data_IF_045588484688
#
_entry.id   IF_045588484688
#
_cell.length_a   1.000
_cell.length_b   1.000
_cell.length_c   1.000
_cell.angle_alpha   90.00
_cell.angle_beta   90.00
_cell.angle_gamma   90.00
#
_symmetry.space_group_name_H-M   'P 1'
#
loop_
_entity.id
_entity.type
_entity.pdbx_description
1 polymer ?
#
# COMPACT_ATOMS: atom_id res chain seq x y z
N UNK A 1 27.59 -3.97 -19.89
CA UNK A 1 27.03 -3.08 -19.25
C UNK A 1 27.87 -3.73 -17.31
N UNK A 2 27.97 -2.33 -16.91
CA UNK A 2 28.30 -2.82 -15.72
C UNK A 2 26.87 -3.05 -15.04
N UNK A 3 26.77 -4.11 -13.39
CA UNK A 3 25.88 -3.91 -12.82
C UNK A 3 25.34 -2.29 -12.19
N UNK A 4 26.49 -1.72 -11.78
CA UNK A 4 25.68 -0.32 -11.51
C UNK A 4 25.56 0.79 -12.65
N UNK A 5 25.74 1.02 -13.58
CA UNK A 5 24.91 1.79 -14.71
C UNK A 5 23.95 0.89 -14.92
N UNK A 6 23.32 -0.37 -14.86
CA UNK A 6 22.28 -0.98 -15.17
C UNK A 6 21.09 -0.66 -13.96
N UNK A 7 21.72 -0.47 -12.90
CA UNK A 7 21.02 -0.62 -11.66
C UNK A 7 20.66 1.27 -11.37
N UNK A 8 21.53 2.26 -11.89
CA UNK A 8 21.38 3.79 -12.08
C UNK A 8 20.04 3.24 -13.34
N UNK A 9 19.96 3.38 -14.13
CA UNK A 9 19.12 3.22 -15.26
C UNK A 9 17.58 2.62 -14.64
N UNK A 10 17.87 1.70 -14.19
CA UNK A 10 16.47 1.37 -13.32
C UNK A 10 15.61 1.88 -12.37
N UNK A 11 16.75 2.77 -11.98
CA UNK A 11 16.01 4.20 -10.73
C UNK A 11 15.73 5.35 -11.44
N UNK A 12 16.23 5.48 -12.53
CA UNK A 12 16.12 6.90 -13.34
C UNK A 12 14.82 6.34 -13.90
N UNK A 13 14.65 5.07 -14.59
CA UNK A 13 13.57 4.80 -15.23
C UNK A 13 12.04 4.54 -14.19
N UNK A 14 12.68 3.94 -13.25
CA UNK A 14 11.50 3.80 -12.34
C UNK A 14 10.59 5.39 -12.12
N UNK A 15 11.73 6.37 -11.61
CA UNK A 15 11.48 8.04 -10.91
C UNK A 15 10.43 8.57 -12.59
N UNK A 16 11.25 8.52 -13.74
CA UNK A 16 10.59 8.92 -15.13
C UNK A 16 9.27 7.94 -15.54
N UNK A 17 8.73 7.01 -15.49
CA UNK A 17 8.03 6.43 -15.65
C UNK A 17 6.56 6.70 -14.38
N UNK A 18 7.04 6.88 -13.07
CA UNK A 18 5.91 7.50 -12.41
C UNK A 18 5.84 8.54 -12.16
N UNK A 19 6.47 9.75 -12.66
CA UNK A 19 6.22 11.15 -12.86
C UNK A 19 5.85 11.16 -14.49
N UNK A 20 5.52 10.26 -15.46
CA UNK A 20 5.01 10.30 -17.08
C UNK A 20 3.60 9.74 -16.16
N UNK A 21 3.74 8.95 -15.46
CA UNK A 21 2.31 8.46 -15.64
C UNK A 21 1.60 9.32 -14.47
N UNK A 22 1.88 9.91 -13.53
CA UNK A 22 1.24 11.02 -12.93
C UNK A 22 0.92 11.83 -13.83
N UNK A 23 1.62 12.19 -14.35
CA UNK A 23 1.41 13.15 -15.59
C UNK A 23 -0.32 12.92 -16.02
N UNK A 24 -0.17 11.72 -16.57
CA UNK A 24 -0.82 10.65 -17.97
C UNK A 24 -2.21 10.79 -16.78
N UNK A 25 -2.41 10.71 -15.52
CA UNK A 25 -3.34 10.36 -14.63
C UNK A 25 -3.97 11.65 -14.26
N UNK A 26 -3.27 12.34 -14.04
CA UNK A 26 -3.92 14.00 -14.06
C UNK A 26 -4.76 14.55 -15.34
N UNK A 27 -4.77 13.90 -16.30
CA UNK A 27 -5.13 14.20 -17.89
C UNK A 27 -6.45 13.42 -17.97
N UNK A 28 -6.83 12.05 -17.46
CA UNK A 28 -7.18 11.20 -17.42
C UNK A 28 -8.63 10.72 -16.45
N UNK A 29 -7.76 10.84 -15.41
CA UNK A 29 -8.19 10.45 -14.15
C UNK A 29 -9.20 8.73 -13.89
N UNK A 30 -9.09 7.65 -14.57
CA UNK A 30 -8.71 6.76 -15.34
C UNK A 30 -8.14 5.83 -14.13
N UNK A 31 -9.19 4.65 -12.91
CA UNK A 31 -8.49 4.20 -12.07
C UNK A 31 -7.28 3.12 -12.53
N UNK A 32 -7.54 2.62 -13.64
CA UNK A 32 -6.49 1.88 -14.06
C UNK A 32 -5.16 2.56 -14.18
N UNK A 33 -5.20 3.74 -14.61
CA UNK A 33 -4.11 4.90 -14.66
C UNK A 33 -3.15 4.78 -13.70
N UNK A 34 -4.05 4.35 -12.58
CA UNK A 34 -3.19 5.34 -11.55
C UNK A 34 -1.88 4.70 -11.07
N UNK A 35 -1.32 6.09 -10.60
CA UNK A 35 0.27 5.68 -10.38
C UNK A 35 0.84 4.26 -9.53
N UNK A 36 -0.03 4.19 -8.82
CA UNK A 36 0.25 3.19 -7.99
C UNK A 36 -0.39 1.36 -8.85
N UNK A 37 -0.73 1.33 -9.38
CA UNK A 37 -1.29 0.20 -10.12
C UNK A 37 -0.33 -0.02 -11.88
N UNK A 38 -0.53 1.08 -12.67
CA UNK A 38 0.12 1.78 -14.03
C UNK A 38 1.79 1.16 -13.59
N UNK A 39 2.35 2.18 -12.98
CA UNK A 39 3.52 2.67 -12.46
C UNK A 39 4.73 0.80 -12.66
N UNK A 40 3.84 0.18 -11.66
CA UNK A 40 4.26 -1.38 -11.08
C UNK A 40 4.28 -2.27 -12.30
N UNK A 41 3.07 -2.76 -12.95
CA UNK A 41 2.67 -3.28 -14.09
C UNK A 41 4.02 -3.43 -15.21
N UNK A 42 4.04 -2.00 -15.72
CA UNK A 42 4.68 -1.20 -16.58
C UNK A 42 6.33 -1.87 -16.18
N UNK A 43 6.98 -1.51 -15.36
CA UNK A 43 7.87 -1.82 -14.81
C UNK A 43 8.15 -3.13 -14.50
N UNK A 44 7.69 -4.04 -14.39
CA UNK A 44 7.45 -5.55 -14.48
C UNK A 44 7.80 -5.90 -15.71
N UNK A 45 6.58 -5.43 -16.35
CA UNK A 45 6.87 -5.49 -17.88
C UNK A 45 8.06 -5.42 -18.83
N UNK A 46 8.80 -4.29 -18.16
CA UNK A 46 10.02 -3.87 -19.06
C UNK A 46 11.02 -4.71 -18.23
N UNK A 47 10.88 -5.03 -17.24
CA UNK A 47 12.36 -5.96 -16.59
C UNK A 47 12.14 -7.37 -17.20
N UNK A 48 10.71 -8.01 -17.42
CA UNK A 48 11.01 -9.09 -17.72
C UNK A 48 10.63 -9.33 -19.20
N UNK A 49 10.48 -8.29 -20.17
CA UNK A 49 11.21 -7.82 -21.61
C UNK A 49 12.34 -7.67 -21.57
N UNK A 50 12.89 -7.16 -20.75
CA UNK A 50 14.43 -6.80 -20.61
C UNK A 50 15.47 -7.65 -20.29
N UNK A 51 14.81 -8.68 -19.70
CA UNK A 51 15.45 -9.99 -18.77
C UNK A 51 16.31 -9.60 -18.25
N UNK A 52 15.77 -8.34 -17.20
CA UNK A 52 16.74 -7.63 -16.32
C UNK A 52 16.23 -8.16 -14.71
N UNK A 53 17.26 -8.85 -14.15
CA UNK A 53 17.30 -10.01 -12.55
C UNK A 53 16.88 -8.80 -11.93
N UNK A 54 15.94 -9.46 -10.86
CA UNK A 54 15.59 -8.30 -9.83
C UNK A 54 16.65 -7.88 -8.60
N UNK A 55 17.47 -8.85 -8.66
CA UNK A 55 18.69 -8.03 -7.92
C UNK A 55 19.57 -6.92 -8.78
N UNK A 56 19.69 -7.22 -9.75
CA UNK A 56 20.47 -5.51 -10.69
C UNK A 56 19.56 -4.39 -10.76
N UNK A 57 17.74 -4.88 -10.68
CA UNK A 57 17.21 -4.03 -10.19
C UNK A 57 17.10 -3.26 -8.87
N UNK A 58 16.83 -3.92 -8.18
CA UNK A 58 17.23 -3.80 -6.38
C UNK A 58 18.52 -2.99 -6.18
N UNK A 59 19.63 -2.61 -6.83
CA UNK A 59 20.61 -2.39 -6.60
C UNK A 59 21.12 -1.28 -5.90
N UNK A 60 20.18 0.01 -6.55
CA UNK A 60 20.03 1.44 -6.72
C UNK A 60 18.64 1.79 -5.90
N UNK A 61 17.71 0.50 -6.71
CA UNK A 61 16.08 1.51 -6.32
C UNK A 61 15.62 1.25 -4.76
N UNK A 62 16.64 0.22 -4.37
CA UNK A 62 16.95 0.21 -2.77
C UNK A 62 16.58 1.76 -1.86
N UNK A 63 17.61 2.42 -2.36
CA UNK A 63 17.56 3.87 -2.10
C UNK A 63 15.93 4.57 -1.80
N UNK A 64 15.20 4.27 -2.41
CA UNK A 64 13.66 4.39 -2.33
C UNK A 64 12.74 3.91 -1.31
N UNK A 65 13.25 2.32 -0.60
CA UNK A 65 12.62 2.19 0.71
C UNK A 65 13.35 3.11 1.57
N UNK A 66 14.15 3.56 1.67
CA UNK A 66 14.99 4.44 2.98
C UNK A 66 14.20 5.71 2.83
N UNK A 67 13.62 5.99 1.87
CA UNK A 67 12.70 7.38 1.79
C UNK A 67 11.10 7.00 2.57
N UNK A 68 11.02 5.70 2.69
CA UNK A 68 9.55 5.47 3.49
C UNK A 68 9.46 5.74 5.10
N UNK A 69 10.80 5.26 5.64
CA UNK A 69 11.17 6.14 6.60
C UNK A 69 10.27 7.67 7.20
N UNK A 70 11.13 8.41 6.30
CA UNK A 70 11.22 10.35 6.56
C UNK A 70 9.55 10.28 6.17
N UNK A 71 9.17 9.90 4.74
CA UNK A 71 7.35 9.62 4.16
C UNK A 71 6.50 9.12 5.51
N UNK A 72 6.72 8.39 6.29
CA UNK A 72 6.02 7.62 7.58
C UNK A 72 6.10 8.80 8.76
N UNK A 73 7.37 9.33 8.65
CA UNK A 73 7.17 10.88 9.41
C UNK A 73 6.65 11.54 9.32
N UNK A 74 6.42 12.60 7.80
CA UNK A 74 5.64 13.21 7.20
C UNK A 74 4.01 13.14 7.39
N UNK A 75 3.57 11.88 7.67
CA UNK A 75 2.25 11.81 8.11
C UNK A 75 1.80 12.14 9.58
N UNK A 76 2.57 12.88 10.15
CA UNK A 76 2.60 13.65 11.27
C UNK A 76 2.47 14.69 11.84
N UNK A 77 2.25 15.46 10.23
CA UNK A 77 2.10 16.69 9.94
C UNK A 77 0.54 16.81 10.03
N UNK A 78 -0.35 15.91 8.93
CA UNK A 78 -1.73 16.07 8.84
C UNK A 78 -2.30 15.28 10.34
N UNK A 79 -1.22 14.54 10.99
CA UNK A 79 -2.08 14.61 12.62
C UNK A 79 -2.28 15.36 13.48
N UNK A 80 -1.14 16.34 13.36
CA UNK A 80 -0.97 17.04 14.21
C UNK A 80 -1.95 18.08 14.08
N UNK A 81 -1.82 18.77 12.44
CA UNK A 81 -3.05 19.78 11.86
C UNK A 81 -4.66 19.55 12.38
N UNK A 82 -5.20 18.10 12.42
CA UNK A 82 -5.95 17.43 13.61
C UNK A 82 -6.02 17.26 14.42
N UNK A 83 -5.32 17.41 15.49
CA UNK A 83 -5.42 16.72 16.66
C UNK A 83 -6.41 17.23 17.36
N UNK A 84 -7.38 18.33 16.99
CA UNK A 84 -8.36 18.93 17.62
C UNK A 84 -9.83 17.90 17.16
N UNK A 85 -9.91 17.38 16.15
CA UNK A 85 -11.03 16.78 15.70
C UNK A 85 -10.47 15.48 16.25
N UNK A 86 -9.60 14.78 16.24
CA UNK A 86 -9.15 13.72 16.73
C UNK A 86 -9.25 13.39 18.37
N UNK A 87 -8.97 14.66 18.61
CA UNK A 87 -9.14 14.47 20.43
C UNK A 87 -11.32 14.34 20.36
N UNK A 88 -11.68 15.20 20.05
CA UNK A 88 -13.08 15.67 19.98
C UNK A 88 -13.87 13.61 19.57
N UNK A 89 -13.23 12.86 18.57
CA UNK A 89 -13.87 12.13 18.13
C UNK A 89 -12.89 10.98 18.23
N UNK A 90 -12.21 11.16 19.77
CA UNK A 90 -11.05 9.89 19.82
C UNK A 90 -11.89 8.41 19.93
N UNK A 91 -13.19 8.30 20.79
CA UNK A 91 -13.56 6.69 20.92
C UNK A 91 -14.11 6.57 19.79
N UNK A 92 -15.03 7.67 19.16
CA UNK A 92 -15.89 6.92 17.63
C UNK A 92 -14.06 6.13 16.76
N UNK A 93 -13.35 7.11 16.45
CA UNK A 93 -11.83 6.37 15.86
C UNK A 93 -11.47 5.19 16.65
N UNK A 94 -10.88 5.24 17.70
CA UNK A 94 -10.63 4.09 18.25
C UNK A 94 -11.61 3.00 18.28
N UNK A 95 -12.61 3.06 18.22
CA UNK A 95 -13.38 1.71 18.08
C UNK A 95 -13.79 1.67 16.65
N UNK A 96 -13.63 2.47 15.66
CA UNK A 96 -13.52 2.27 13.90
C UNK A 96 -12.85 1.46 13.99
N UNK A 97 -11.56 1.73 14.44
CA UNK A 97 -9.71 1.29 14.20
C UNK A 97 -9.81 -0.07 14.79
N UNK A 98 -10.45 -0.20 15.86
CA UNK A 98 -10.36 -1.52 16.78
C UNK A 98 -11.13 -2.59 15.93
N UNK A 99 -12.13 -2.17 15.81
CA UNK A 99 -13.31 -3.13 14.97
C UNK A 99 -12.42 -3.08 13.47
N UNK A 100 -12.05 -2.34 13.22
CA UNK A 100 -11.37 -2.66 11.30
C UNK A 100 -10.09 -3.54 11.43
N UNK A 101 -9.32 -3.57 12.39
CA UNK A 101 -8.10 -4.09 12.41
C UNK A 101 -8.47 -5.88 12.83
N UNK A 102 -9.64 -6.00 13.43
CA UNK A 102 -10.34 -6.96 14.19
C UNK A 102 -10.85 -8.04 12.94
N UNK A 103 -11.49 -7.13 12.42
CA UNK A 103 -12.50 -7.61 11.52
C UNK A 103 -11.23 -8.05 10.19
N UNK A 104 -10.58 -7.05 9.71
CA UNK A 104 -9.60 -7.42 8.61
C UNK A 104 -8.69 -8.81 8.73
N UNK A 105 -7.99 -8.78 10.29
CA UNK A 105 -7.23 -10.01 10.71
C UNK A 105 -8.29 -11.18 10.92
N UNK A 106 -9.50 -11.07 11.05
CA UNK A 106 -9.80 -12.69 11.41
C UNK A 106 -10.60 -12.68 10.00
N UNK A 107 -11.10 -11.73 9.25
CA UNK A 107 -11.07 -12.39 7.97
C UNK A 107 -10.21 -12.99 7.04
N UNK A 108 -9.08 -12.14 7.06
CA UNK A 108 -8.06 -12.30 6.20
C UNK A 108 -7.53 -14.17 6.73
N UNK A 109 -7.43 -14.25 7.98
CA UNK A 109 -6.98 -15.60 8.36
C UNK A 109 -7.68 -16.69 7.76
N UNK A 110 -9.15 -16.36 8.71
CA UNK A 110 -10.08 -17.14 8.19
C UNK A 110 -10.37 -17.55 6.65
N UNK A 111 -10.69 -16.63 5.48
CA UNK A 111 -10.36 -17.18 4.60
C UNK A 111 -8.87 -17.95 3.98
N UNK A 112 -8.04 -17.29 4.64
CA UNK A 112 -6.60 -18.25 4.25
C UNK A 112 -6.22 -19.65 4.79
N UNK A 113 -7.03 -19.95 5.73
CA UNK A 113 -7.44 -20.97 5.99
C UNK A 113 -8.24 -22.18 5.61
N UNK A 114 -9.40 -21.41 5.12
CA UNK A 114 -10.52 -21.92 4.44
C UNK A 114 -10.21 -22.31 3.10
N UNK A 115 -8.99 -21.58 1.80
CA UNK A 115 -8.78 -21.96 1.16
C UNK A 115 -6.88 -22.75 1.30
N UNK A 116 -6.97 -23.78 2.36
CA UNK A 116 -5.95 -24.35 2.67
C UNK A 116 -4.33 -23.52 2.16
N UNK A 117 -4.19 -22.59 1.99
CA UNK A 117 -2.70 -21.92 2.15
C UNK A 117 -1.92 -21.67 3.44
N UNK A 118 -0.93 -21.71 2.98
CA UNK A 118 0.49 -22.03 3.60
C UNK A 118 0.33 -21.43 4.88
N UNK A 119 1.18 -21.55 6.39
CA UNK A 119 1.23 -20.67 7.04
C UNK A 119 2.20 -19.44 6.99
N UNK A 120 2.72 -19.50 5.79
CA UNK A 120 3.92 -18.18 5.35
C UNK A 120 2.91 -16.65 4.87
N UNK A 121 1.81 -17.77 4.12
CA UNK A 121 1.15 -16.53 3.27
C UNK A 121 -0.16 -16.33 4.11
N UNK A 122 -0.43 -17.16 5.43
CA UNK A 122 -1.48 -16.91 5.90
C UNK A 122 -1.23 -15.36 7.02
N UNK A 123 0.54 -15.71 7.24
CA UNK A 123 1.05 -14.87 8.70
C UNK A 123 1.28 -13.45 7.51
N UNK A 124 1.51 -13.36 6.12
CA UNK A 124 1.48 -12.48 5.62
C UNK A 124 0.39 -11.49 4.92
N UNK A 125 -0.68 -12.09 5.13
CA UNK A 125 -1.58 -11.89 4.82
C UNK A 125 -3.01 -11.01 6.15
N UNK A 126 -2.27 -11.19 7.39
CA UNK A 126 -2.63 -11.05 8.77
C UNK A 126 -2.15 -9.50 8.56
N UNK A 127 -1.36 -8.85 8.19
CA UNK A 127 -0.43 -7.50 8.16
C UNK A 127 -1.40 -6.85 7.08
N UNK A 128 -1.59 -7.46 5.91
CA UNK A 128 -2.18 -7.12 4.95
C UNK A 128 -2.85 -5.11 5.09
N UNK A 129 -3.69 -5.49 6.01
CA UNK A 129 -4.30 -4.08 6.01
C UNK A 129 -3.55 -2.92 6.91
N UNK A 130 -2.34 -2.64 6.90
CA UNK A 130 -1.63 -1.94 7.56
C UNK A 130 -0.53 -1.45 6.35
N UNK A 131 -0.05 -0.12 7.14
CA UNK A 131 0.90 0.43 6.03
C UNK A 131 1.86 0.04 6.11
N UNK A 132 2.26 0.10 4.72
CA UNK A 132 3.64 -1.07 4.33
C UNK A 132 5.39 -1.06 5.47
N UNK A 133 5.82 0.04 5.85
CA UNK A 133 6.34 -0.14 6.82
C UNK A 133 5.98 -0.76 7.69
N UNK A 134 5.10 -0.72 8.45
CA UNK A 134 4.56 -0.82 9.85
C UNK A 134 4.08 -2.58 9.29
N UNK A 135 3.63 -2.55 8.58
CA UNK A 135 3.45 -4.14 7.93
C UNK A 135 4.75 -4.86 7.91
N UNK A 136 5.73 -4.36 7.01
CA UNK A 136 7.23 -5.34 7.11
C UNK A 136 7.77 -5.32 8.41
N UNK A 137 7.63 -4.40 9.16
CA UNK A 137 8.37 -4.61 10.64
C UNK A 137 7.18 -5.46 11.26
N UNK A 138 5.84 -5.39 11.44
CA UNK A 138 5.39 -6.42 11.49
C UNK A 138 4.87 -8.22 11.30
N UNK A 139 5.37 -8.28 10.18
CA UNK A 139 5.48 -9.62 9.53
C UNK A 139 6.50 -10.33 10.11
N UNK A 140 7.67 -9.62 10.14
CA UNK A 140 8.74 -10.38 10.78
C UNK A 140 9.01 -11.60 11.78
N UNK A 141 8.63 -10.55 13.25
CA UNK A 141 8.73 -11.16 13.83
C UNK A 141 7.14 -12.74 13.86
N UNK A 142 6.32 -12.47 13.06
CA UNK A 142 4.97 -13.35 12.38
C UNK A 142 5.65 -14.16 11.94
N UNK A 143 7.15 -14.38 10.89
CA UNK A 143 7.41 -15.30 10.28
C UNK A 143 6.46 -15.00 9.05
N UNK A 144 5.86 -13.47 8.39
CA UNK A 144 5.55 -13.41 7.04
C UNK A 144 6.12 -13.34 6.40
N UNK A 145 6.08 -13.28 5.18
CA UNK A 145 7.85 -13.21 3.77
C UNK A 145 7.38 -11.63 3.76
N UNK A 146 8.55 -11.06 3.65
CA UNK A 146 8.13 -9.21 3.46
C UNK A 146 7.78 -8.99 1.71
N UNK A 147 8.12 -9.87 0.83
CA UNK A 147 7.56 -9.48 -0.74
C UNK A 147 6.26 -9.70 -0.86
N UNK A 148 5.81 -10.83 -0.08
CA UNK A 148 4.27 -10.74 0.12
C UNK A 148 3.05 -10.11 0.84
N UNK A 149 4.06 -10.04 1.81
CA UNK A 149 3.29 -8.43 2.56
C UNK A 149 3.47 -7.37 1.90
N UNK A 150 4.34 -6.94 1.21
CA UNK A 150 4.14 -5.50 0.01
C UNK A 150 3.19 -6.06 -0.78
N UNK A 151 3.30 -6.99 -1.82
CA UNK A 151 2.34 -7.24 -2.61
C UNK A 151 0.73 -7.00 -1.93
N UNK A 152 0.54 -7.59 -0.95
CA UNK A 152 -0.76 -8.07 -0.57
C UNK A 152 -1.48 -6.36 0.22
N UNK A 153 -0.57 -6.02 0.72
CA UNK A 153 -0.52 -4.35 0.80
C UNK A 153 -0.85 -3.32 0.07
N UNK A 154 -0.11 -3.45 -1.53
CA UNK A 154 -0.60 -2.78 -2.26
C UNK A 154 -1.78 -3.22 -2.89
N UNK A 155 -2.10 -4.43 -3.27
CA UNK A 155 -3.34 -5.07 -3.61
C UNK A 155 -4.47 -4.34 -2.85
N UNK A 156 -4.23 -4.67 -1.15
CA UNK A 156 -5.37 -4.39 -0.44
C UNK A 156 -5.95 -2.65 -0.59
N UNK A 157 -4.45 -1.86 -0.74
CA UNK A 157 -5.10 -0.65 -0.66
C UNK A 157 -5.72 -0.27 -2.24
N UNK A 158 -5.52 -0.89 -3.09
CA UNK A 158 -5.69 -0.41 -4.72
C UNK A 158 -6.97 -0.78 -4.94
N UNK A 159 -7.49 -2.28 -4.18
CA UNK A 159 -8.93 -3.05 -4.20
C UNK A 159 -9.79 -2.06 -3.43
N UNK A 160 -9.54 -1.91 -2.24
CA UNK A 160 -10.40 -1.18 -1.06
C UNK A 160 -10.81 0.31 -1.82
N UNK A 161 -9.78 1.05 -2.31
CA UNK A 161 -9.89 2.24 -2.84
C UNK A 161 -10.99 2.04 -4.19
N UNK A 162 -10.73 1.01 -4.94
CA UNK A 162 -11.80 0.92 -5.63
C UNK A 162 -13.51 0.92 -5.58
N UNK A 163 -13.20 -0.22 -4.34
CA UNK A 163 -14.74 -0.34 -3.58
C UNK A 163 -15.16 0.30 -3.47
N UNK A 164 -13.99 0.86 -2.03
CA UNK A 164 -14.31 1.91 -1.34
C UNK A 164 -15.88 3.14 -2.14
N UNK A 165 -15.25 3.79 -2.56
CA UNK A 165 -16.08 4.68 -3.43
C UNK A 165 -16.97 3.86 -3.40
N UNK A 166 -17.51 2.92 -3.95
CA UNK A 166 -18.54 2.71 -4.23
C UNK A 166 -19.12 1.97 -3.16
N UNK A 167 -18.70 1.78 -2.69
CA UNK A 167 -19.33 1.20 -0.83
C UNK A 167 -19.97 2.46 -0.19
N UNK A 168 -19.22 3.60 -0.34
CA UNK A 168 -19.79 4.79 0.61
C UNK A 168 -20.34 5.52 -0.07
N UNK A 169 -20.86 5.26 -1.58
CA UNK A 169 -22.11 5.93 -2.52
C UNK A 169 -23.27 4.79 -2.33
N UNK A 170 -23.23 3.44 -1.86
CA UNK A 170 -23.89 2.70 -2.03
C UNK A 170 -24.59 2.69 -0.61
N UNK A 171 -23.92 3.04 0.30
CA UNK A 171 -24.42 3.14 2.19
C UNK A 171 -24.97 4.73 2.60
N UNK A 172 -24.98 5.33 1.10
CA UNK A 172 -25.43 6.96 1.38
C UNK A 172 -24.29 7.78 2.33
N UNK A 173 -23.33 7.32 2.93
CA UNK A 173 -21.89 7.86 3.60
C UNK A 173 -21.44 9.19 3.10
N UNK A 174 -21.69 10.25 3.08
CA UNK A 174 -21.15 11.68 3.16
C UNK A 174 -20.23 12.16 3.78
N UNK A 175 -20.39 12.11 4.79
CA UNK A 175 -19.45 12.39 6.25
C UNK A 175 -17.87 12.42 5.62
N UNK A 176 -17.09 13.22 5.54
CA UNK A 176 -15.89 13.30 5.75
C UNK A 176 -14.58 12.44 6.08
N UNK A 177 -15.39 12.99 7.86
CA UNK A 177 -14.51 12.02 8.35
C UNK A 177 -14.74 10.43 8.41
N UNK A 178 -15.95 10.49 8.20
CA UNK A 178 -16.18 8.51 8.54
C UNK A 178 -15.54 8.02 7.03
N UNK A 179 -15.54 8.57 5.66
CA UNK A 179 -15.07 8.21 4.65
C UNK A 179 -13.10 7.73 4.87
N UNK A 180 -12.92 9.41 5.43
CA UNK A 180 -11.16 9.43 6.24
C UNK A 180 -10.81 8.04 6.95
N UNK A 181 -11.85 7.56 7.71
CA UNK A 181 -11.29 6.72 8.67
C UNK A 181 -11.29 5.38 8.20
N UNK A 182 -12.51 5.12 7.33
CA UNK A 182 -12.74 4.35 6.27
C UNK A 182 -12.01 3.67 5.58
N UNK A 183 -11.29 4.50 4.85
CA UNK A 183 -10.17 4.55 4.33
C UNK A 183 -9.05 4.21 4.57
N UNK A 184 -8.57 5.23 5.80
CA UNK A 184 -7.57 4.97 6.50
C UNK A 184 -7.59 3.79 7.46
N UNK A 185 -8.18 2.57 7.51
CA UNK A 185 -8.66 1.61 8.13
C UNK A 185 -8.44 0.37 7.27
N UNK A 186 -8.89 0.32 5.90
CA UNK A 186 -8.91 -0.64 5.23
C UNK A 186 -7.63 -0.02 4.01
N UNK A 187 -7.72 1.19 3.12
CA UNK A 187 -6.66 0.97 2.32
C UNK A 187 -5.64 2.29 2.44
N UNK A 188 -5.56 2.47 3.90
CA UNK A 188 -3.78 2.89 4.59
C UNK A 188 -2.98 3.58 3.75
N UNK A 189 -3.10 4.25 2.40
CA UNK A 189 -1.89 4.50 1.94
C UNK A 189 -2.05 4.88 0.68
N UNK A 190 -3.25 4.81 0.59
CA UNK A 190 -3.78 4.72 -1.37
C UNK A 190 -4.41 6.33 -1.73
#
# INVERSE_FOLDING_TARGET
MSDAVLSILCLVATLVLYYANKKLYRRFHKLPLMPLVFTPILLVLILVVGHISYQSYMGETHWLLWLLGPATIAFAVPVYENVAVIKRHWMSLSAGVVTAVVVAVTSSVWLARGFMLSDEIQRSLAVRSVTTPFALAAAKPLGGQPDLVALFVVITGVFGMAVGDMLFLRLAIREGMAKGAGFGAASHGA
#
